data_IF_714101283169
#
_entry.id   IF_714101283169
#
_cell.length_a   1.000
_cell.length_b   1.000
_cell.length_c   1.000
_cell.angle_alpha   90.00
_cell.angle_beta   90.00
_cell.angle_gamma   90.00
#
_symmetry.space_group_name_H-M   'P 1'
#
loop_
_entity.id
_entity.type
_entity.pdbx_description
1 polymer ?
#
# COMPACT_ATOMS: atom_id res chain seq x y z
N UNK A 1 -13.39 -17.43 7.89
CA UNK A 1 -12.11 -17.29 7.91
C UNK A 1 -11.51 -16.23 7.31
N UNK A 2 -10.86 -15.53 7.73
CA UNK A 2 -9.35 -14.06 7.35
C UNK A 2 -8.67 -14.64 6.24
N UNK A 3 -8.86 -14.45 5.13
CA UNK A 3 -7.57 -14.38 4.08
C UNK A 3 -6.48 -14.37 4.24
N UNK A 4 -5.49 -15.83 4.74
CA UNK A 4 -4.04 -15.26 4.82
C UNK A 4 -2.98 -14.90 3.50
N UNK A 5 -2.76 -13.31 3.47
CA UNK A 5 -1.91 -13.22 2.69
C UNK A 5 -0.60 -12.95 3.10
N UNK A 6 0.14 -13.44 2.49
CA UNK A 6 2.10 -13.09 2.63
C UNK A 6 2.84 -13.28 1.98
N UNK A 7 4.26 -12.97 1.77
CA UNK A 7 5.48 -12.99 1.21
C UNK A 7 6.50 -13.91 1.60
N UNK A 8 6.48 -14.62 0.56
CA UNK A 8 7.85 -15.74 1.02
C UNK A 8 8.85 -15.50 -0.01
N UNK A 9 10.08 -15.21 0.36
CA UNK A 9 11.21 -15.24 -0.08
C UNK A 9 11.97 -15.93 -1.22
N UNK A 10 11.83 -15.25 -2.16
CA UNK A 10 12.52 -16.48 -3.71
C UNK A 10 13.90 -16.45 -3.03
N UNK A 11 14.41 -18.25 -3.28
CA UNK A 11 15.42 -18.13 -2.93
C UNK A 11 16.49 -19.35 -3.95
N UNK A 12 17.64 -19.01 -3.83
CA UNK A 12 18.47 -19.94 -4.96
C UNK A 12 18.08 -21.49 -5.06
N UNK A 13 17.04 -22.08 -5.39
CA UNK A 13 16.99 -23.71 -4.94
C UNK A 13 16.05 -24.31 -6.09
N UNK A 14 15.99 -25.26 -6.39
CA UNK A 14 15.43 -26.21 -7.95
C UNK A 14 13.92 -25.97 -7.70
N UNK A 15 13.67 -25.95 -6.44
CA UNK A 15 12.30 -25.89 -6.81
C UNK A 15 11.41 -24.55 -6.78
N UNK A 16 11.92 -23.38 -6.63
CA UNK A 16 11.71 -21.73 -6.82
C UNK A 16 12.18 -22.10 -8.09
N UNK A 17 13.11 -22.16 -9.49
CA UNK A 17 13.15 -22.20 -10.46
C UNK A 17 12.08 -22.51 -11.33
N UNK A 18 11.60 -24.09 -10.79
CA UNK A 18 10.68 -24.97 -11.38
C UNK A 18 9.36 -24.45 -11.40
N UNK A 19 8.74 -23.77 -10.19
CA UNK A 19 7.81 -23.15 -10.00
C UNK A 19 7.63 -21.68 -10.43
N UNK A 20 8.61 -21.27 -10.91
CA UNK A 20 8.86 -20.01 -11.88
C UNK A 20 8.78 -20.27 -13.36
N UNK A 21 9.12 -21.39 -13.65
CA UNK A 21 9.35 -21.98 -15.15
C UNK A 21 7.61 -22.52 -15.65
N UNK A 22 6.98 -23.46 -14.48
CA UNK A 22 5.68 -23.48 -14.68
C UNK A 22 4.86 -22.51 -14.98
N UNK A 23 5.04 -21.26 -14.39
CA UNK A 23 3.85 -20.14 -14.39
C UNK A 23 4.64 -19.46 -15.74
N UNK A 24 5.55 -18.94 -16.20
CA UNK A 24 6.30 -18.33 -17.06
C UNK A 24 5.86 -19.05 -18.10
N UNK A 25 6.01 -20.37 -18.48
CA UNK A 25 5.85 -21.09 -19.42
C UNK A 25 4.11 -21.37 -20.16
N UNK A 26 3.28 -20.38 -18.96
CA UNK A 26 1.71 -20.24 -19.59
C UNK A 26 1.67 -18.91 -20.44
N UNK A 27 0.38 -18.97 -21.12
CA UNK A 27 0.57 -17.81 -22.00
C UNK A 27 -0.14 -16.78 -21.33
N UNK A 28 -0.99 -16.77 -20.60
CA UNK A 28 -1.90 -15.66 -19.98
C UNK A 28 -0.77 -15.09 -18.90
N UNK A 29 0.60 -15.12 -18.76
CA UNK A 29 1.64 -15.18 -18.12
C UNK A 29 2.75 -14.64 -19.24
N UNK A 30 3.58 -14.81 -19.58
CA UNK A 30 4.00 -14.82 -20.77
C UNK A 30 4.18 -13.30 -21.62
N UNK A 31 2.41 -13.37 -22.34
CA UNK A 31 2.37 -12.22 -23.02
C UNK A 31 2.54 -10.77 -22.30
N UNK A 32 2.21 -10.86 -21.05
CA UNK A 32 2.62 -9.75 -20.55
C UNK A 32 3.83 -9.73 -19.73
N UNK A 33 4.36 -10.89 -19.01
CA UNK A 33 5.69 -10.88 -18.43
C UNK A 33 7.06 -10.63 -18.75
N UNK A 34 7.17 -11.61 -19.84
CA UNK A 34 7.90 -11.82 -20.92
C UNK A 34 8.24 -11.49 -22.34
N UNK A 35 6.86 -11.62 -22.88
CA UNK A 35 6.07 -11.21 -24.33
C UNK A 35 7.04 -12.90 -25.14
N UNK A 36 7.54 -13.84 -24.61
CA UNK A 36 7.87 -14.78 -25.04
C UNK A 36 7.82 -15.98 -24.22
N UNK A 37 7.85 -17.02 -24.50
CA UNK A 37 8.12 -18.68 -23.65
C UNK A 37 9.68 -18.41 -23.42
N UNK A 38 10.15 -18.25 -22.07
CA UNK A 38 11.49 -19.20 -21.61
C UNK A 38 11.73 -20.63 -21.42
N UNK A 39 12.56 -20.91 -21.65
CA UNK A 39 12.87 -21.99 -21.50
C UNK A 39 13.51 -22.69 -19.87
N UNK A 40 13.37 -23.59 -19.51
CA UNK A 40 14.05 -23.75 -17.96
C UNK A 40 15.32 -23.28 -17.37
N UNK A 41 16.11 -22.85 -18.44
CA UNK A 41 18.09 -22.85 -18.20
C UNK A 41 17.78 -21.43 -18.41
N UNK A 42 16.93 -20.42 -19.44
CA UNK A 42 16.87 -18.76 -19.55
C UNK A 42 16.30 -18.61 -18.15
N UNK A 43 15.31 -19.21 -17.44
CA UNK A 43 14.46 -19.00 -16.11
C UNK A 43 15.40 -18.58 -15.30
N UNK A 44 16.10 -20.00 -14.76
CA UNK A 44 16.84 -20.28 -14.06
C UNK A 44 18.44 -19.12 -13.94
N UNK A 45 19.08 -18.78 -14.83
CA UNK A 45 20.00 -18.10 -15.38
C UNK A 45 19.40 -16.22 -14.93
N UNK A 46 18.20 -15.98 -15.48
CA UNK A 46 17.59 -15.00 -15.09
C UNK A 46 17.38 -14.46 -14.13
N UNK A 47 16.93 -14.97 -13.07
CA UNK A 47 16.72 -15.45 -11.48
C UNK A 47 17.94 -15.40 -11.09
N UNK A 48 18.69 -16.23 -10.85
CA UNK A 48 19.83 -16.56 -10.35
C UNK A 48 20.91 -15.19 -10.67
N UNK A 49 21.00 -14.37 -11.55
CA UNK A 49 21.69 -13.33 -11.71
C UNK A 49 20.92 -12.66 -10.95
N UNK A 50 19.84 -12.46 -10.82
CA UNK A 50 18.97 -11.21 -10.04
C UNK A 50 19.22 -11.09 -8.52
N UNK A 51 18.80 -12.79 -8.05
CA UNK A 51 19.74 -12.87 -6.25
C UNK A 51 21.30 -12.20 -6.13
N UNK A 52 22.06 -12.54 -7.30
CA UNK A 52 23.48 -12.06 -7.45
C UNK A 52 23.70 -10.72 -7.03
N UNK A 53 22.90 -10.05 -8.35
CA UNK A 53 22.98 -8.61 -8.57
C UNK A 53 21.97 -7.94 -7.34
N UNK A 54 21.29 -8.63 -6.59
CA UNK A 54 20.55 -7.66 -5.19
C UNK A 54 20.09 -6.52 -5.44
N UNK A 55 19.90 -6.30 -6.47
CA UNK A 55 18.91 -4.84 -6.80
C UNK A 55 17.34 -4.94 -6.73
N UNK A 56 16.92 -6.41 -6.22
CA UNK A 56 15.74 -6.25 -6.59
C UNK A 56 15.41 -7.18 -5.36
N UNK A 57 14.18 -7.09 -4.97
CA UNK A 57 13.52 -8.48 -3.95
C UNK A 57 12.65 -9.04 -4.39
N UNK A 58 13.01 -10.11 -4.59
CA UNK A 58 11.89 -11.13 -5.20
C UNK A 58 11.56 -12.43 -3.81
N UNK A 59 9.97 -12.22 -4.39
CA UNK A 59 8.64 -13.06 -3.36
C UNK A 59 7.71 -14.01 -4.44
N UNK A 60 7.60 -14.97 -3.98
CA UNK A 60 6.56 -16.16 -3.66
C UNK A 60 5.53 -15.16 -3.55
N UNK A 61 3.92 -15.20 -3.70
CA UNK A 61 2.81 -14.71 -3.21
C UNK A 61 2.04 -15.35 -2.77
N UNK A 62 2.04 -15.59 -1.11
CA UNK A 62 1.41 -16.89 -0.43
C UNK A 62 0.04 -16.61 -0.22
N UNK A 63 -1.26 -17.28 -0.62
CA UNK A 63 -2.84 -16.66 -0.30
C UNK A 63 -3.08 -18.06 0.39
N UNK A 64 -3.60 -18.04 1.76
CA UNK A 64 -3.91 -19.15 2.63
C UNK A 64 -2.83 -20.62 2.48
N UNK A 65 -1.64 -20.14 2.61
CA UNK A 65 -0.35 -21.19 2.32
C UNK A 65 -0.47 -22.00 1.21
N UNK A 66 -0.70 -21.40 -0.21
CA UNK A 66 -0.49 -22.09 -1.02
C UNK A 66 0.26 -20.61 -2.21
N UNK A 67 1.60 -21.07 -2.66
CA UNK A 67 2.04 -19.96 -3.38
C UNK A 67 1.36 -20.22 -4.68
N UNK A 68 1.08 -19.22 -5.21
CA UNK A 68 -0.04 -18.53 -6.31
C UNK A 68 0.59 -17.57 -7.00
N UNK A 69 1.60 -17.23 -6.90
CA UNK A 69 2.24 -15.77 -8.01
C UNK A 69 3.19 -15.67 -7.62
N UNK A 70 3.51 -14.59 -7.95
CA UNK A 70 5.26 -14.02 -8.07
C UNK A 70 5.11 -12.37 -7.76
N UNK A 71 6.10 -11.42 -7.00
CA UNK A 71 6.35 -9.99 -6.91
C UNK A 71 7.91 -10.11 -6.89
N UNK A 72 8.44 -8.91 -7.76
CA UNK A 72 9.73 -8.40 -7.68
C UNK A 72 9.42 -7.08 -7.37
N UNK A 73 10.58 -6.54 -6.37
CA UNK A 73 10.29 -5.28 -6.01
C UNK A 73 11.23 -4.45 -5.93
N UNK A 74 11.58 -3.32 -6.48
CA UNK A 74 13.06 -2.58 -6.68
C UNK A 74 12.66 -1.08 -6.39
N UNK A 75 13.72 -0.48 -6.43
CA UNK A 75 13.56 1.06 -6.35
C UNK A 75 13.49 1.40 -7.52
N UNK A 76 12.91 2.83 -8.17
CA UNK A 76 12.61 3.32 -9.65
C UNK A 76 13.88 4.20 -9.07
N UNK A 77 14.73 4.64 -10.30
CA UNK A 77 15.79 5.38 -10.36
C UNK A 77 15.97 6.10 -11.66
N UNK A 78 14.55 6.45 -12.30
CA UNK A 78 14.29 7.22 -13.70
C UNK A 78 14.13 8.34 -13.27
N UNK A 79 14.80 9.14 -12.69
CA UNK A 79 15.02 10.96 -12.82
C UNK A 79 15.00 11.28 -13.53
N UNK A 80 14.47 10.89 -14.97
CA UNK A 80 14.45 11.98 -16.18
C UNK A 80 13.01 12.16 -16.28
N UNK A 81 11.69 11.64 -15.80
CA UNK A 81 10.42 12.28 -15.45
C UNK A 81 10.20 13.45 -14.15
N UNK A 82 9.88 14.78 -15.25
CA UNK A 82 10.22 15.72 -14.57
C UNK A 82 8.66 15.43 -13.02
N UNK A 83 7.77 14.59 -13.81
CA UNK A 83 6.51 14.27 -12.94
C UNK A 83 7.04 13.58 -11.43
N UNK A 84 7.84 13.07 -11.34
CA UNK A 84 8.71 11.97 -10.38
C UNK A 84 10.01 13.04 -9.61
N UNK A 85 10.14 14.29 -9.91
CA UNK A 85 11.64 14.80 -9.72
C UNK A 85 11.09 15.22 -8.08
N UNK A 86 10.24 15.68 -7.36
CA UNK A 86 9.49 16.09 -6.39
C UNK A 86 9.23 14.92 -4.99
N UNK A 87 9.97 13.93 -5.31
CA UNK A 87 9.98 12.66 -4.67
C UNK A 87 11.30 12.15 -4.64
N UNK A 88 11.61 11.70 -3.16
CA UNK A 88 12.64 11.66 -2.98
C UNK A 88 12.70 10.30 -2.84
N UNK A 89 12.21 8.82 -2.52
CA UNK A 89 11.83 7.54 -2.93
C UNK A 89 11.06 7.11 -3.14
N UNK A 90 10.82 6.51 -4.63
CA UNK A 90 9.72 5.55 -5.67
C UNK A 90 10.34 4.52 -5.50
N UNK A 91 9.15 3.41 -5.25
CA UNK A 91 9.57 1.71 -5.89
C UNK A 91 8.61 1.45 -6.75
N UNK A 92 9.28 0.54 -7.45
CA UNK A 92 8.10 -0.14 -8.13
C UNK A 92 8.00 -1.78 -7.89
N UNK A 93 7.13 -2.35 -8.73
CA UNK A 93 7.05 -3.58 -8.51
C UNK A 93 6.39 -4.06 -9.85
N UNK A 94 6.74 -5.63 -10.34
CA UNK A 94 6.36 -6.29 -11.30
C UNK A 94 5.50 -7.37 -10.79
N UNK A 95 4.59 -8.36 -10.81
CA UNK A 95 3.99 -8.51 -9.87
C UNK A 95 2.57 -9.62 -11.04
N UNK A 96 2.66 -11.44 -10.99
CA UNK A 96 1.45 -11.78 -11.40
C UNK A 96 0.68 -12.70 -10.63
N UNK A 97 -0.39 -13.12 -10.46
CA UNK A 97 -0.65 -14.81 -10.07
C UNK A 97 -1.03 -15.48 -11.16
N UNK A 98 -0.07 -17.01 -10.62
CA UNK A 98 0.84 -17.53 -11.74
C UNK A 98 -0.54 -18.95 -11.86
N UNK A 99 -1.39 -18.66 -10.64
CA UNK A 99 -2.10 -19.69 -10.79
C UNK A 99 -3.53 -19.67 -11.38
N UNK A 100 -4.01 -20.14 -12.56
CA UNK A 100 -5.57 -19.34 -13.03
C UNK A 100 -6.47 -19.43 -12.19
N UNK A 101 -6.91 -20.57 -11.34
CA UNK A 101 -7.57 -20.71 -10.75
C UNK A 101 -7.94 -19.19 -9.31
N UNK A 102 -7.03 -18.21 -8.95
CA UNK A 102 -7.11 -17.51 -8.88
C UNK A 102 -7.25 -15.86 -9.01
N UNK A 103 -7.59 -15.80 -10.52
CA UNK A 103 -7.77 -14.91 -10.92
C UNK A 103 -8.95 -14.56 -11.47
N UNK A 104 -9.49 -13.43 -11.27
CA UNK A 104 -10.75 -12.96 -11.62
C UNK A 104 -11.82 -12.99 -10.48
N UNK A 105 -11.29 -13.44 -8.89
CA UNK A 105 -11.95 -13.54 -7.51
C UNK A 105 -11.74 -12.33 -6.90
N UNK A 106 -11.31 -10.98 -7.21
CA UNK A 106 -11.13 -10.25 -6.26
C UNK A 106 -9.56 -10.06 -5.28
N UNK A 107 -8.82 -11.65 -5.97
CA UNK A 107 -7.44 -12.10 -4.94
C UNK A 107 -6.24 -10.82 -5.44
N UNK A 108 -6.37 -10.52 -6.68
CA UNK A 108 -5.17 -9.69 -6.98
C UNK A 108 -5.46 -8.39 -6.60
N UNK A 109 -6.68 -7.96 -6.35
CA UNK A 109 -6.96 -6.51 -5.41
C UNK A 109 -6.38 -6.77 -4.39
N UNK A 110 -6.61 -7.89 -3.53
CA UNK A 110 -6.07 -8.11 -2.14
C UNK A 110 -4.68 -7.92 -1.96
N UNK A 111 -4.02 -8.79 -2.78
CA UNK A 111 -2.38 -8.58 -3.13
C UNK A 111 -1.76 -7.46 -3.36
N UNK A 112 -1.89 -7.00 -4.37
CA UNK A 112 -1.92 -5.37 -4.39
C UNK A 112 -1.86 -4.49 -3.30
N UNK A 113 -2.81 -4.39 -2.31
CA UNK A 113 -3.01 -3.98 -1.53
C UNK A 113 -2.16 -4.38 -0.72
N UNK A 114 -1.77 -5.31 -0.40
CA UNK A 114 -0.66 -6.14 0.81
C UNK A 114 0.62 -5.70 -0.14
N UNK A 115 0.86 -5.90 -0.67
CA UNK A 115 2.33 -5.44 -1.81
C UNK A 115 2.76 -4.14 -1.71
N UNK A 116 1.54 -3.06 -1.54
CA UNK A 116 1.51 -1.27 -1.49
C UNK A 116 2.15 -1.15 0.15
N UNK A 117 1.16 -2.09 1.07
CA UNK A 117 1.38 -1.57 2.44
C UNK A 117 2.70 -2.19 2.75
N UNK A 118 3.34 -3.05 2.55
CA UNK A 118 4.56 -4.07 2.54
C UNK A 118 5.54 -3.15 2.39
N UNK A 119 5.06 -2.56 1.18
CA UNK A 119 6.42 -1.88 0.51
C UNK A 119 6.24 -0.16 1.44
N UNK A 120 5.39 0.60 1.47
CA UNK A 120 5.28 1.39 2.30
C UNK A 120 6.07 1.29 4.28
N UNK A 121 5.64 0.06 4.48
CA UNK A 121 5.94 -0.24 5.96
C UNK A 121 7.53 -0.45 5.69
N UNK A 122 8.25 -1.28 4.74
CA UNK A 122 9.53 -1.36 4.83
C UNK A 122 10.12 -0.17 4.54
N UNK A 123 10.08 0.23 2.97
CA UNK A 123 11.28 1.18 2.64
C UNK A 123 11.05 3.23 3.06
N UNK A 124 9.60 3.41 3.37
CA UNK A 124 8.70 4.35 4.20
C UNK A 124 9.26 5.21 2.85
N UNK A 125 8.60 4.72 1.64
CA UNK A 125 8.42 5.45 0.53
C UNK A 125 7.98 7.03 0.43
N UNK A 126 8.01 7.15 -1.21
CA UNK A 126 6.67 9.06 -0.94
C UNK A 126 5.54 7.59 -1.87
N UNK A 127 6.01 7.27 -2.89
CA UNK A 127 5.13 6.53 -3.57
C UNK A 127 5.35 5.15 -4.17
N UNK A 128 4.86 4.88 -5.04
CA UNK A 128 4.73 3.49 -5.84
C UNK A 128 3.92 3.55 -6.99
N UNK A 129 5.44 3.32 -8.18
CA UNK A 129 4.98 3.45 -9.60
C UNK A 129 4.86 2.12 -10.62
N UNK A 130 3.70 2.02 -11.04
CA UNK A 130 3.75 1.09 -12.22
C UNK A 130 3.45 1.44 -13.57
N UNK A 131 4.20 0.59 -14.69
CA UNK A 131 3.93 1.12 -16.00
C UNK A 131 3.82 -0.35 -16.65
N UNK A 132 2.70 -0.76 -16.51
CA UNK A 132 2.01 -1.61 -17.57
C UNK A 132 1.60 -1.42 -19.06
N UNK A 133 2.00 -2.18 -19.84
CA UNK A 133 1.52 -2.30 -21.62
C UNK A 133 0.00 -1.41 -20.79
N UNK A 134 -0.40 -0.61 -21.86
CA UNK A 134 -1.79 0.33 -22.24
C UNK A 134 -2.89 -0.96 -22.58
N UNK A 135 -2.67 -1.78 -23.04
CA UNK A 135 -3.91 -2.88 -23.70
C UNK A 135 -3.76 -3.85 -22.65
N UNK A 136 -3.15 -3.87 -21.66
CA UNK A 136 -3.50 -5.04 -20.49
C UNK A 136 -4.86 -3.91 -19.63
N UNK A 137 -5.66 -4.05 -19.87
CA UNK A 137 -7.07 -3.79 -19.28
C UNK A 137 -7.36 -3.95 -18.17
N UNK A 138 -6.77 -5.29 -18.09
CA UNK A 138 -7.56 -5.73 -16.59
C UNK A 138 -6.65 -5.67 -15.27
N UNK A 139 -5.00 -5.67 -15.73
CA UNK A 139 -4.18 -5.28 -14.78
C UNK A 139 -4.48 -4.21 -14.51
N UNK A 140 -4.95 -3.27 -15.47
CA UNK A 140 -4.59 -1.49 -15.39
C UNK A 140 -5.72 -1.04 -14.36
N UNK A 141 -7.14 -1.83 -14.50
CA UNK A 141 -8.16 -1.68 -13.79
C UNK A 141 -8.37 -2.01 -12.48
N UNK A 142 -7.39 -3.27 -12.63
CA UNK A 142 -6.87 -3.84 -10.93
C UNK A 142 -6.38 -2.41 -10.07
N UNK A 143 -5.16 -2.28 -10.83
CA UNK A 143 -4.57 -1.19 -9.95
C UNK A 143 -5.20 0.46 -9.81
N UNK A 144 -5.93 0.64 -10.84
CA UNK A 144 -7.10 2.01 -10.18
C UNK A 144 -7.84 1.47 -8.98
N UNK A 145 -8.68 0.33 -8.66
CA UNK A 145 -9.10 -0.25 -7.67
C UNK A 145 -8.13 -0.49 -6.24
N UNK A 146 -7.00 -0.31 -6.31
CA UNK A 146 -6.19 -0.75 -5.32
C UNK A 146 -5.38 0.92 -5.41
N UNK A 147 -5.80 2.29 -5.67
CA UNK A 147 -5.83 3.84 -5.74
C UNK A 147 -4.55 3.81 -6.20
N UNK A 148 -4.12 3.70 -7.56
CA UNK A 148 -3.07 3.98 -8.35
C UNK A 148 -4.05 4.89 -9.26
N UNK A 149 -3.34 5.86 -9.71
CA UNK A 149 -3.88 6.83 -10.67
C UNK A 149 -2.75 6.98 -11.93
N UNK A 150 -3.49 7.44 -12.75
CA UNK A 150 -2.63 7.17 -14.70
C UNK A 150 -2.56 8.81 -14.31
N UNK A 151 -0.93 8.89 -14.33
CA UNK A 151 -0.32 10.36 -14.68
C UNK A 151 0.23 10.29 -15.63
N UNK A 152 0.83 9.79 -16.64
CA UNK A 152 1.31 9.93 -17.86
C UNK A 152 0.96 8.56 -18.78
N UNK A 153 1.21 8.69 -20.43
CA UNK A 153 1.54 7.87 -21.12
C UNK A 153 3.21 7.74 -21.96
N UNK A 154 3.65 6.48 -22.46
CA UNK A 154 4.31 7.26 -23.37
C UNK A 154 4.20 5.92 -24.24
N UNK A 155 5.68 5.75 -25.53
CA UNK A 155 5.61 4.66 -26.40
C UNK A 155 6.96 4.20 -25.48
N UNK A 156 7.00 2.77 -25.24
CA UNK A 156 8.01 2.11 -24.57
C UNK A 156 8.54 1.09 -25.74
N UNK A 157 8.87 -0.02 -25.14
CA UNK A 157 9.58 -1.51 -25.88
C UNK A 157 9.41 -2.37 -25.09
N UNK A 158 8.70 -3.36 -25.85
CA UNK A 158 8.56 -4.99 -25.04
C UNK A 158 9.98 -5.02 -24.98
N UNK A 159 10.02 -6.41 -24.54
CA UNK A 159 11.02 -7.47 -24.15
C UNK A 159 12.10 -7.96 -25.69
N UNK A 160 11.08 -7.85 -26.61
CA UNK A 160 11.49 -8.12 -28.21
C UNK A 160 11.27 -7.19 -29.12
N UNK A 161 11.37 -5.72 -28.28
CA UNK A 161 12.27 -4.08 -29.00
C UNK A 161 10.63 -3.87 -29.76
N UNK A 162 9.50 -4.72 -29.47
CA UNK A 162 8.45 -3.59 -30.39
C UNK A 162 8.13 -2.58 -29.73
N UNK A 163 7.60 -2.11 -30.53
CA UNK A 163 7.21 -0.15 -29.77
C UNK A 163 5.70 -0.52 -29.44
N UNK A 164 5.60 -0.41 -28.03
CA UNK A 164 4.22 -0.43 -27.31
C UNK A 164 3.57 0.61 -26.13
N UNK A 165 2.84 0.87 -26.16
CA UNK A 165 1.85 1.76 -25.47
C UNK A 165 1.77 1.39 -24.29
N UNK A 166 2.53 2.48 -23.25
CA UNK A 166 2.63 2.26 -21.69
C UNK A 166 1.92 3.14 -20.83
N UNK A 167 1.58 2.72 -19.87
CA UNK A 167 1.08 3.72 -19.13
C UNK A 167 1.74 4.17 -17.67
N UNK A 168 1.55 5.37 -17.39
CA UNK A 168 2.50 5.09 -15.67
C UNK A 168 1.34 5.93 -14.45
N UNK A 169 1.39 4.25 -13.78
CA UNK A 169 0.48 4.69 -12.74
C UNK A 169 1.08 5.09 -11.61
N UNK A 170 0.66 5.85 -10.61
CA UNK A 170 1.27 6.08 -9.26
C UNK A 170 0.02 6.06 -8.13
N UNK A 171 0.48 5.54 -7.01
CA UNK A 171 0.00 5.04 -5.94
C UNK A 171 0.48 6.20 -4.68
N UNK A 172 -0.04 6.63 -3.92
CA UNK A 172 0.61 7.61 -2.69
C UNK A 172 -0.02 7.03 -1.48
N UNK A 173 0.72 6.98 -0.23
CA UNK A 173 -0.30 6.97 0.86
C UNK A 173 -1.22 8.01 1.22
N UNK A 174 -2.45 8.18 1.84
CA UNK A 174 -3.01 9.18 1.98
C UNK A 174 -2.06 9.98 3.35
N UNK A 175 -2.40 11.14 3.03
CA UNK A 175 -1.59 12.32 4.26
C UNK A 175 -2.38 13.51 4.46
N UNK A 176 -2.53 13.40 5.84
CA UNK A 176 -3.11 14.03 6.52
C UNK A 176 -2.53 14.81 7.75
N UNK A 177 -3.37 15.68 8.51
CA UNK A 177 -2.63 16.38 9.30
C UNK A 177 -3.48 16.94 10.60
N UNK A 178 -3.40 17.06 11.67
CA UNK A 178 -4.42 17.60 12.53
C UNK A 178 -4.66 18.81 12.03
N UNK A 179 -6.53 18.81 12.35
CA UNK A 179 -7.35 20.05 12.51
C UNK A 179 -7.03 21.42 13.51
N UNK A 180 -6.48 20.35 14.47
CA UNK A 180 -5.96 21.48 15.72
C UNK A 180 -4.15 21.54 15.97
N UNK A 181 -4.12 22.79 16.85
CA UNK A 181 -2.77 22.15 17.80
C UNK A 181 -1.61 21.53 17.13
N UNK A 182 -1.11 21.90 15.75
CA UNK A 182 -0.79 20.61 14.94
C UNK A 182 0.57 20.09 15.76
N UNK A 183 1.16 20.95 16.08
CA UNK A 183 2.93 21.73 16.42
C UNK A 183 3.03 19.89 17.63
N UNK A 184 1.89 20.57 18.90
CA UNK A 184 1.76 19.31 20.15
C UNK A 184 1.05 18.34 19.83
N UNK A 185 0.11 17.89 18.80
CA UNK A 185 -0.47 16.76 18.49
C UNK A 185 0.66 15.94 17.51
N UNK A 186 1.49 16.45 17.09
CA UNK A 186 2.47 15.74 16.38
C UNK A 186 3.67 15.47 17.04
N UNK A 187 4.10 16.37 18.11
CA UNK A 187 4.88 16.00 19.12
C UNK A 187 4.70 14.71 20.35
N UNK A 188 3.14 14.65 20.38
CA UNK A 188 2.76 13.26 21.24
C UNK A 188 2.86 12.37 20.79
N UNK A 189 2.37 12.00 18.88
CA UNK A 189 2.88 10.93 17.95
C UNK A 189 4.40 10.74 18.06
N UNK A 190 5.29 11.66 17.79
CA UNK A 190 6.52 11.60 18.02
C UNK A 190 7.39 10.70 19.25
N UNK A 191 6.53 11.33 20.19
CA UNK A 191 6.81 10.95 21.78
C UNK A 191 6.34 9.41 22.23
N UNK A 192 5.35 9.10 21.21
CA UNK A 192 4.97 7.60 21.03
C UNK A 192 3.44 7.74 22.62
N UNK A 193 3.23 8.99 22.96
CA UNK A 193 2.29 9.45 23.71
C UNK A 193 0.92 9.54 22.80
N UNK A 194 1.10 9.94 22.03
CA UNK A 194 -0.86 10.07 21.15
C UNK A 194 -0.23 8.69 20.05
N UNK A 195 -1.23 7.18 20.31
CA UNK A 195 -1.33 6.26 19.84
C UNK A 195 -3.00 5.92 19.29
N UNK A 196 -3.20 6.84 19.24
CA UNK A 196 -4.65 7.02 19.00
C UNK A 196 -5.19 8.44 18.54
N UNK A 197 -6.47 8.57 17.71
CA UNK A 197 -6.99 9.57 17.32
C UNK A 197 -8.42 9.57 17.16
N UNK A 198 -9.23 10.24 17.15
CA UNK A 198 -10.82 10.12 17.44
C UNK A 198 -11.17 11.31 16.33
N UNK A 199 -11.88 11.05 15.18
CA UNK A 199 -12.55 11.76 14.12
C UNK A 199 -14.22 11.42 14.33
N UNK A 200 -14.86 12.31 13.76
CA UNK A 200 -16.53 12.16 13.18
C UNK A 200 -16.59 10.89 12.33
N UNK A 201 -17.76 9.88 12.28
CA UNK A 201 -17.94 8.74 12.09
C UNK A 201 -18.65 9.44 10.03
N UNK A 202 -17.46 9.45 9.20
CA UNK A 202 -18.17 9.45 7.81
C UNK A 202 -18.30 7.99 6.91
N UNK A 203 -19.14 7.35 6.38
CA UNK A 203 -19.52 6.17 6.00
C UNK A 203 -18.00 5.83 4.90
N UNK A 204 -17.74 7.05 4.31
CA UNK A 204 -16.57 6.84 3.25
C UNK A 204 -15.49 6.99 3.65
N UNK A 205 -15.23 7.74 4.56
CA UNK A 205 -13.87 7.86 4.98
C UNK A 205 -13.23 7.31 6.34
N UNK A 206 -13.59 5.52 6.56
CA UNK A 206 -12.93 4.89 7.44
C UNK A 206 -11.73 3.71 6.97
N UNK A 207 -10.85 4.47 7.74
CA UNK A 207 -9.34 3.59 7.85
C UNK A 207 -9.85 2.40 7.87
N UNK A 208 -8.76 1.25 7.45
CA UNK A 208 -8.94 0.38 7.83
C UNK A 208 -7.86 -0.68 8.47
N UNK A 209 -7.92 -1.37 9.28
CA UNK A 209 -6.53 -1.86 9.85
C UNK A 209 -5.75 -2.57 8.77
N UNK A 210 -4.98 -2.07 8.78
CA UNK A 210 -3.30 -2.15 7.66
C UNK A 210 -3.38 -1.41 7.09
N UNK A 211 -4.08 0.11 6.88
CA UNK A 211 -3.49 0.83 6.27
C UNK A 211 -2.72 1.70 6.36
N UNK A 212 -1.79 2.34 5.56
CA UNK A 212 -0.60 3.32 5.97
C UNK A 212 -1.29 4.46 5.29
N UNK A 213 -0.33 5.46 6.28
CA UNK A 213 -1.06 6.93 5.89
C UNK A 213 0.53 7.55 6.51
N UNK A 214 0.61 8.69 5.62
CA UNK A 214 1.41 10.21 6.32
C UNK A 214 1.15 10.67 7.32
N UNK A 215 1.22 11.44 8.27
CA UNK A 215 1.06 12.10 9.15
C UNK A 215 2.29 13.85 8.30
N UNK A 216 1.83 14.41 8.28
CA UNK A 216 2.06 15.77 8.03
C UNK A 216 2.19 17.19 9.23
N UNK A 217 2.80 18.18 8.87
CA UNK A 217 3.51 19.34 9.74
C UNK A 217 2.09 19.89 9.18
N UNK A 218 2.03 21.38 9.65
CA UNK A 218 1.43 22.42 9.09
C UNK A 218 2.35 22.97 7.47
N UNK A 219 3.09 22.91 7.41
CA UNK A 219 3.82 23.30 6.09
C UNK A 219 3.66 22.41 4.91
N UNK A 220 2.82 21.20 5.22
CA UNK A 220 2.54 19.81 4.21
C UNK A 220 4.23 18.79 4.15
N UNK A 221 4.92 19.09 5.24
CA UNK A 221 6.18 18.20 5.41
C UNK A 221 5.60 16.78 6.14
N UNK A 222 6.69 15.72 5.46
CA UNK A 222 6.13 14.34 5.85
C UNK A 222 6.57 14.07 7.70
N UNK A 223 6.16 13.82 8.04
CA UNK A 223 6.10 13.84 10.19
C UNK A 223 6.54 12.63 10.26
N UNK A 224 5.42 11.64 9.75
CA UNK A 224 6.19 9.87 10.35
C UNK A 224 4.73 9.25 9.37
N UNK A 225 5.35 7.91 8.90
CA UNK A 225 4.07 6.90 8.54
C UNK A 225 3.76 6.44 9.89
N UNK A 226 2.16 5.93 9.68
CA UNK A 226 1.09 5.79 10.62
C UNK A 226 0.64 4.66 10.30
N UNK A 227 0.80 3.78 10.38
CA UNK A 227 -0.19 2.03 10.47
C UNK A 227 -1.60 2.13 11.44
N UNK A 228 -2.66 1.98 10.81
CA UNK A 228 -3.96 1.66 11.28
C UNK A 228 -3.63 0.22 11.76
N UNK A 229 -4.03 -0.07 13.37
CA UNK A 229 -3.88 -1.15 13.84
C UNK A 229 -5.01 -1.60 14.07
N UNK A 230 -5.98 -0.92 14.73
CA UNK A 230 -7.13 -0.79 14.90
C UNK A 230 -8.48 -0.12 15.00
N UNK A 231 -9.50 -0.56 14.45
CA UNK A 231 -10.63 0.79 14.35
C UNK A 231 -11.46 0.27 14.99
N UNK A 232 -12.53 1.40 15.63
CA UNK A 232 -13.13 1.30 16.64
C UNK A 232 -14.27 2.70 15.87
N UNK A 233 -15.57 2.22 15.76
CA UNK A 233 -16.81 2.93 15.84
C UNK A 233 -17.75 2.69 17.23
N UNK A 234 -17.49 3.40 17.53
CA UNK A 234 -18.75 4.21 18.83
C UNK A 234 -19.40 5.31 18.74
N UNK A 235 -20.49 5.71 20.19
CA UNK A 235 -20.86 6.83 20.01
C UNK A 235 -20.18 7.69 21.32
N UNK A 236 -19.97 8.65 21.23
CA UNK A 236 -19.48 9.66 22.34
C UNK A 236 -19.22 8.76 23.32
N UNK A 237 -21.03 9.04 24.23
CA UNK A 237 -21.15 8.66 25.53
C UNK A 237 -20.30 7.45 25.49
N UNK A 238 -20.11 6.59 24.70
CA UNK A 238 -19.33 5.39 25.50
C UNK A 238 -17.79 5.21 25.53
N UNK A 239 -17.65 6.45 24.74
CA UNK A 239 -15.73 6.76 24.95
C UNK A 239 -15.34 6.37 26.49
N UNK A 240 -14.79 5.33 26.88
CA UNK A 240 -13.72 4.61 28.01
C UNK A 240 -12.86 5.43 27.83
N UNK A 241 -12.12 5.82 29.48
CA UNK A 241 -11.03 6.09 29.72
C UNK A 241 -9.27 5.09 29.26
N UNK A 242 -9.86 4.19 28.73
CA UNK A 242 -9.04 3.13 28.34
C UNK A 242 -8.79 3.71 26.73
N UNK A 243 -9.44 4.12 26.22
CA UNK A 243 -9.52 4.68 24.82
C UNK A 243 -9.10 5.56 24.62
N UNK A 244 -9.84 6.51 25.59
CA UNK A 244 -9.53 8.08 25.60
C UNK A 244 -7.49 8.45 25.91
N UNK A 245 -7.10 7.55 27.09
CA UNK A 245 -5.83 7.71 27.52
C UNK A 245 -5.10 7.45 26.12
N UNK A 246 -5.20 6.39 25.00
CA UNK A 246 -4.55 6.66 23.93
C UNK A 246 -4.23 7.56 23.50
N UNK A 247 -4.48 8.93 23.15
CA UNK A 247 -4.65 10.34 22.60
C UNK A 247 -3.46 10.64 23.06
N UNK A 248 -3.56 10.32 24.52
CA UNK A 248 -1.88 11.17 25.13
C UNK A 248 -2.26 12.68 25.33
N UNK A 249 -3.29 13.29 25.39
CA UNK A 249 -3.86 14.96 25.20
C UNK A 249 -4.16 15.16 26.39
N UNK A 250 -5.14 14.52 27.09
CA UNK A 250 -5.68 14.81 28.03
C UNK A 250 -5.93 14.01 29.68
N UNK A 251 -5.69 14.26 30.92
CA UNK A 251 -5.63 13.52 32.56
C UNK A 251 -6.52 12.79 32.50
N UNK A 252 -7.79 13.06 32.41
CA UNK A 252 -8.93 12.07 32.76
C UNK A 252 -9.85 12.30 31.62
N UNK A 253 -11.26 11.38 31.82
CA UNK A 253 -11.92 11.19 30.83
C UNK A 253 -12.93 12.12 30.63
N UNK A 254 -13.72 12.95 31.63
CA UNK A 254 -13.95 14.22 31.56
C UNK A 254 -12.99 15.42 31.27
N UNK A 255 -12.03 15.92 31.31
CA UNK A 255 -11.14 16.55 30.73
C UNK A 255 -10.70 16.41 29.11
N UNK A 256 -10.85 14.82 28.40
CA UNK A 256 -11.14 14.57 27.21
C UNK A 256 -12.44 14.75 26.49
N UNK A 257 -13.80 14.58 27.51
CA UNK A 257 -15.11 15.00 26.85
C UNK A 257 -14.99 16.06 26.84
N UNK A 258 -15.09 16.89 27.43
CA UNK A 258 -15.07 18.04 27.38
C UNK A 258 -14.23 19.13 26.56
N UNK A 259 -12.46 18.94 26.67
CA UNK A 259 -11.76 19.22 25.09
C UNK A 259 -12.60 19.07 23.65
N UNK A 260 -12.71 17.41 23.20
CA UNK A 260 -13.72 17.06 22.40
C UNK A 260 -15.14 17.54 21.95
N UNK A 261 -16.32 17.66 23.19
CA UNK A 261 -17.36 18.15 22.89
C UNK A 261 -17.13 19.60 22.47
N UNK A 262 -15.89 20.69 22.87
CA UNK A 262 -15.42 22.04 22.34
C UNK A 262 -15.17 21.71 21.36
N UNK A 263 -14.46 20.74 20.32
CA UNK A 263 -13.70 20.80 19.27
C UNK A 263 -14.96 20.39 18.38
N UNK A 264 -15.50 19.42 18.66
CA UNK A 264 -16.80 18.38 17.87
C UNK A 264 -17.87 19.53 17.28
N UNK A 265 -18.35 20.26 18.30
CA UNK A 265 -19.17 21.43 18.22
C UNK A 265 -18.98 22.65 17.73
N UNK A 266 -17.93 22.75 17.06
CA UNK A 266 -17.03 24.01 16.10
C UNK A 266 -17.22 23.21 14.72
N UNK A 267 -17.05 21.96 14.28
CA UNK A 267 -17.00 21.73 13.09
C UNK A 267 -18.13 20.86 12.85
N UNK A 268 -19.25 20.22 13.61
CA UNK A 268 -20.57 19.75 13.46
C UNK A 268 -21.42 20.60 14.21
N UNK A 269 -22.36 21.27 13.93
CA UNK A 269 -23.54 22.22 14.95
C UNK A 269 -24.66 21.07 15.69
N UNK A 270 -24.18 19.89 14.92
CA UNK A 270 -24.99 18.97 15.16
C UNK A 270 -24.65 17.43 16.10
N UNK A 271 -23.46 18.00 16.39
CA UNK A 271 -22.62 17.27 17.76
C UNK A 271 -23.64 17.23 18.78
N UNK A 272 -23.63 15.76 19.39
CA UNK A 272 -24.04 15.41 20.45
C UNK A 272 -23.98 14.09 21.18
N UNK A 273 -24.13 13.52 22.43
CA UNK A 273 -23.31 12.33 23.31
C UNK A 273 -23.76 10.76 21.95
N UNK A 274 -24.85 10.82 21.53
CA UNK A 274 -25.06 9.92 19.98
C UNK A 274 -24.19 9.60 19.35
N UNK A 275 -23.41 11.06 19.10
CA UNK A 275 -22.57 10.86 17.63
C UNK A 275 -21.78 9.80 17.81
N UNK A 276 -21.62 9.53 16.38
CA UNK A 276 -20.74 8.47 15.93
C UNK A 276 -19.37 8.77 15.96
N UNK A 277 -18.54 8.51 16.46
CA UNK A 277 -17.11 8.55 16.29
C UNK A 277 -16.51 7.28 15.81
N UNK A 278 -14.85 7.34 15.20
CA UNK A 278 -14.09 6.76 14.47
C UNK A 278 -13.09 6.79 16.01
N UNK A 279 -12.32 5.83 16.31
CA UNK A 279 -11.09 5.73 17.31
C UNK A 279 -10.45 5.04 15.99
N UNK A 280 -8.94 5.11 16.08
CA UNK A 280 -8.24 4.66 14.76
C UNK A 280 -6.78 4.68 15.99
#
# INVERSE_FOLDING_TARGET
MMCKIGLIEFTDKKDSYELMYKWCSQEFIYEWFEQRKLSYEEIENKYKNKLLANQQQLFFINYNDNKIGFVQIYKYDDKKSESFKKYDSIYEYDIFIGESEYLSRGIGTQIIKYVNNYIYEKYLCDCIVLRPFKRNERAVKCYEKCGFEIVDEYVGSDTLGNKEKMIVLLNKPDRWTFGIDVDRLVNLVLDGKKTATTSLYELDNVSKVGDISILTDLKDNNVCFIKTINVIITEFKNITWDLAKLEGENKSLNEWKETHMNYFNKINPNFNENTKLIFE
#
